data_IF_785523449385
#
_entry.id   IF_785523449385
#
_cell.length_a   1.000
_cell.length_b   1.000
_cell.length_c   1.000
_cell.angle_alpha   90.00
_cell.angle_beta   90.00
_cell.angle_gamma   90.00
#
_symmetry.space_group_name_H-M   'P 1'
#
loop_
_entity.id
_entity.type
_entity.pdbx_description
1 polymer ?
#
# COMPACT_ATOMS: atom_id res chain seq x y z
N UNK A 1 -27.80 -19.50 -71.51
CA UNK A 1 -26.46 -19.42 -71.43
C UNK A 1 -26.25 -18.99 -70.02
N UNK A 2 -26.51 -19.26 -68.89
CA UNK A 2 -26.44 -18.43 -67.88
C UNK A 2 -25.27 -19.39 -66.75
N UNK A 3 -23.98 -18.31 -66.53
CA UNK A 3 -22.81 -19.16 -65.72
C UNK A 3 -23.29 -18.30 -64.18
N UNK A 4 -23.48 -19.61 -63.34
CA UNK A 4 -23.16 -19.14 -62.06
C UNK A 4 -21.62 -18.54 -61.69
N UNK A 5 -21.74 -17.43 -60.76
CA UNK A 5 -20.61 -16.26 -60.16
C UNK A 5 -21.03 -17.19 -59.13
N UNK A 6 -20.11 -18.22 -58.44
CA UNK A 6 -19.34 -18.79 -57.28
C UNK A 6 -19.19 -17.73 -56.01
N UNK A 7 -19.37 -16.84 -55.05
CA UNK A 7 -18.87 -16.22 -54.61
C UNK A 7 -18.34 -16.78 -53.38
N UNK A 8 -16.78 -16.96 -53.57
CA UNK A 8 -16.06 -17.48 -52.17
C UNK A 8 -16.45 -16.62 -50.84
N UNK A 9 -16.64 -17.26 -50.02
CA UNK A 9 -16.92 -16.26 -48.20
C UNK A 9 -15.62 -16.51 -47.93
N UNK A 10 -14.56 -15.22 -48.15
CA UNK A 10 -13.39 -15.77 -46.78
C UNK A 10 -13.52 -15.58 -45.85
N UNK A 11 -13.96 -16.78 -44.56
CA UNK A 11 -13.80 -16.37 -43.71
C UNK A 11 -12.53 -15.88 -42.82
N UNK A 12 -12.42 -14.65 -42.47
CA UNK A 12 -11.42 -13.42 -41.83
C UNK A 12 -11.41 -14.22 -40.64
N UNK A 13 -10.90 -14.99 -40.28
CA UNK A 13 -10.06 -15.20 -38.73
C UNK A 13 -9.47 -14.25 -37.97
N UNK A 14 -10.40 -13.78 -37.01
CA UNK A 14 -9.82 -12.62 -36.53
C UNK A 14 -8.80 -13.54 -35.42
N UNK A 15 -7.80 -13.05 -35.14
CA UNK A 15 -6.60 -13.26 -33.79
C UNK A 15 -7.52 -12.84 -32.97
N UNK A 16 -7.57 -14.14 -32.01
CA UNK A 16 -8.00 -14.14 -30.47
C UNK A 16 -7.60 -12.99 -30.39
N UNK A 17 -7.27 -11.85 -29.73
CA UNK A 17 -6.75 -10.91 -28.58
C UNK A 17 -6.73 -11.61 -27.70
N UNK A 18 -5.31 -12.22 -27.23
CA UNK A 18 -4.97 -12.77 -25.92
C UNK A 18 -4.69 -11.65 -25.07
N UNK A 19 -6.39 -11.79 -24.13
CA UNK A 19 -6.63 -11.21 -23.07
C UNK A 19 -5.12 -11.58 -22.28
N UNK A 20 -4.57 -10.45 -22.46
CA UNK A 20 -3.25 -10.16 -21.64
C UNK A 20 -3.30 -9.87 -20.33
N UNK A 21 -3.19 -11.42 -19.40
CA UNK A 21 -3.37 -11.55 -18.17
C UNK A 21 -2.67 -10.59 -17.93
N UNK A 22 -3.17 -9.85 -17.05
CA UNK A 22 -2.51 -8.53 -15.83
C UNK A 22 -2.27 -9.65 -15.19
N UNK A 23 -0.39 -9.12 -15.06
CA UNK A 23 0.51 -10.78 -14.55
C UNK A 23 -0.44 -10.34 -12.88
N UNK A 24 -0.53 -11.64 -12.61
CA UNK A 24 -1.49 -11.39 -11.12
C UNK A 24 -0.87 -10.74 -10.11
N UNK A 25 -1.35 -9.65 -9.78
CA UNK A 25 -1.29 -8.66 -8.79
C UNK A 25 -0.10 -8.93 -7.56
N UNK A 26 0.59 -8.35 -8.31
CA UNK A 26 2.01 -8.57 -7.84
C UNK A 26 2.16 -8.28 -6.30
N UNK A 27 2.49 -8.56 -5.58
CA UNK A 27 2.62 -8.99 -3.81
C UNK A 27 3.95 -8.42 -3.80
N UNK A 28 4.24 -7.50 -2.73
CA UNK A 28 5.13 -6.96 -1.91
C UNK A 28 5.19 -8.07 -1.27
N UNK A 29 7.33 -7.81 -1.29
CA UNK A 29 7.61 -9.12 -0.37
C UNK A 29 7.69 -8.13 0.86
N UNK A 30 8.24 -9.07 2.23
CA UNK A 30 7.80 -8.29 3.12
C UNK A 30 8.63 -7.28 3.70
N UNK A 31 9.91 -7.16 3.45
CA UNK A 31 10.97 -5.95 3.25
C UNK A 31 10.18 -4.76 2.27
N UNK A 32 9.58 -5.28 1.20
CA UNK A 32 9.10 -4.27 0.00
C UNK A 32 7.89 -3.39 1.16
N UNK A 33 7.12 -4.27 1.71
CA UNK A 33 5.73 -3.37 2.50
C UNK A 33 6.27 -3.11 3.39
N UNK A 34 7.06 -3.33 4.66
CA UNK A 34 8.06 -2.84 5.29
C UNK A 34 8.53 -1.42 5.18
N UNK A 35 9.52 -1.29 4.49
CA UNK A 35 9.63 -0.08 3.48
C UNK A 35 8.68 1.28 2.67
N UNK A 36 7.64 0.33 2.62
CA UNK A 36 6.63 1.07 2.09
C UNK A 36 5.77 2.17 3.43
N UNK A 37 5.27 0.83 4.28
CA UNK A 37 5.01 1.41 5.91
C UNK A 37 5.79 2.32 6.20
N UNK A 38 7.16 1.96 6.60
CA UNK A 38 7.89 3.32 7.19
C UNK A 38 8.08 4.44 6.58
N UNK A 39 8.09 4.58 4.80
CA UNK A 39 7.86 5.90 4.34
C UNK A 39 6.39 6.69 4.41
N UNK A 40 5.57 5.72 4.55
CA UNK A 40 4.45 6.54 4.84
C UNK A 40 3.87 7.41 6.15
N UNK A 41 4.58 6.47 6.99
CA UNK A 41 4.02 6.66 8.85
C UNK A 41 4.27 7.97 8.76
N UNK A 42 5.36 9.18 8.92
CA UNK A 42 5.18 10.63 8.69
C UNK A 42 3.98 11.03 8.15
N UNK A 43 3.18 10.66 7.16
CA UNK A 43 1.82 11.16 6.27
C UNK A 43 1.09 10.79 7.30
N UNK A 44 0.99 9.12 7.24
CA UNK A 44 -0.19 8.97 8.04
C UNK A 44 -0.51 9.69 9.17
N UNK A 45 0.57 10.02 10.37
CA UNK A 45 0.24 10.52 11.70
C UNK A 45 -0.84 12.07 11.27
N UNK A 46 0.10 12.72 10.61
CA UNK A 46 -0.26 14.18 9.83
C UNK A 46 -1.35 14.00 10.19
N UNK A 47 -2.00 13.54 8.89
CA UNK A 47 -3.43 13.41 8.52
C UNK A 47 -4.38 12.93 9.52
N UNK A 48 -4.00 12.15 9.99
CA UNK A 48 -4.79 11.36 11.20
C UNK A 48 -5.04 12.50 12.35
N UNK A 49 -3.77 13.63 12.73
CA UNK A 49 -3.86 14.11 13.60
C UNK A 49 -5.25 15.41 13.22
N UNK A 50 -4.93 15.69 11.83
CA UNK A 50 -5.49 16.75 11.48
C UNK A 50 -6.77 16.28 11.34
N UNK A 51 -7.54 15.22 10.65
CA UNK A 51 -8.33 14.73 10.69
C UNK A 51 -9.35 14.66 11.81
N UNK A 52 -8.69 14.08 12.91
CA UNK A 52 -8.72 13.72 14.28
C UNK A 52 -9.07 15.05 15.50
N UNK A 53 -8.72 16.04 15.05
CA UNK A 53 -8.85 17.57 15.41
C UNK A 53 -10.16 18.04 15.56
N UNK A 54 -11.33 17.63 14.69
CA UNK A 54 -12.16 17.86 14.37
C UNK A 54 -13.32 17.05 15.97
N UNK A 55 -12.71 16.43 16.66
CA UNK A 55 -13.23 15.60 17.73
C UNK A 55 -12.82 14.89 18.97
N UNK A 56 -11.52 15.27 18.69
CA UNK A 56 -10.02 15.22 20.27
C UNK A 56 -9.81 16.82 20.73
N UNK A 57 -9.91 16.61 22.01
CA UNK A 57 -9.30 18.10 22.31
C UNK A 57 -7.86 18.39 22.17
N UNK A 58 -7.61 19.42 21.91
CA UNK A 58 -6.60 20.01 21.55
C UNK A 58 -5.56 19.42 22.58
N UNK A 59 -5.55 19.18 23.82
CA UNK A 59 -4.28 18.80 24.71
C UNK A 59 -3.88 16.75 24.08
N UNK A 60 -5.01 16.54 23.15
CA UNK A 60 -4.62 14.91 22.70
C UNK A 60 -3.48 14.76 22.82
N UNK A 61 -3.24 13.28 22.86
CA UNK A 61 -1.61 13.32 22.36
C UNK A 61 -1.17 13.14 20.56
N UNK A 62 -2.79 12.49 19.99
CA UNK A 62 -2.03 13.11 18.73
C UNK A 62 -2.45 14.43 18.34
N UNK A 63 -2.59 15.33 18.96
CA UNK A 63 -2.88 16.57 18.34
C UNK A 63 -1.87 17.35 18.46
N UNK A 64 -1.56 17.25 19.88
CA UNK A 64 -0.42 17.54 19.95
C UNK A 64 1.11 17.38 19.42
N UNK A 65 1.16 15.96 19.94
CA UNK A 65 2.33 15.06 19.18
C UNK A 65 2.31 14.90 17.80
N UNK A 66 1.29 15.03 17.10
CA UNK A 66 0.96 14.63 15.56
C UNK A 66 1.87 15.04 14.69
N UNK A 67 2.16 16.45 15.18
CA UNK A 67 3.70 17.14 14.00
C UNK A 67 4.92 16.49 14.36
N UNK A 68 5.24 16.73 15.98
CA UNK A 68 6.44 16.53 16.24
C UNK A 68 6.67 14.78 16.39
N UNK A 69 5.39 14.03 16.03
CA UNK A 69 5.50 12.62 16.41
C UNK A 69 5.88 11.65 14.94
N UNK A 70 5.30 12.54 13.86
CA UNK A 70 5.14 12.53 12.55
C UNK A 70 7.03 13.21 11.97
N UNK A 71 7.52 14.18 12.70
CA UNK A 71 9.39 14.82 12.45
C UNK A 71 10.21 13.50 12.69
N UNK A 72 9.88 12.91 14.07
CA UNK A 72 10.18 11.88 14.60
C UNK A 72 10.37 10.18 13.38
N UNK A 73 9.77 10.20 13.03
CA UNK A 73 9.39 9.52 11.59
C UNK A 73 9.92 9.71 10.34
N UNK A 74 10.52 10.71 10.28
CA UNK A 74 10.87 11.30 9.13
C UNK A 74 12.39 10.88 8.46
N UNK A 75 13.12 10.78 9.45
CA UNK A 75 14.83 10.59 9.29
C UNK A 75 14.47 9.05 8.54
N UNK A 76 13.52 8.22 9.33
CA UNK A 76 13.70 6.53 8.43
C UNK A 76 12.62 6.52 7.33
N UNK A 77 11.53 7.20 7.14
CA UNK A 77 10.97 7.47 5.99
C UNK A 77 12.21 8.19 4.69
N UNK A 78 12.74 8.86 5.33
CA UNK A 78 13.82 9.25 3.79
C UNK A 78 14.60 8.26 3.42
N UNK A 79 15.23 7.30 4.52
CA UNK A 79 15.95 6.03 4.08
C UNK A 79 15.33 5.32 3.50
N UNK A 80 13.70 5.17 4.00
CA UNK A 80 13.05 3.76 3.13
C UNK A 80 13.05 4.66 1.77
N UNK A 81 13.10 5.48 0.94
CA UNK A 81 12.45 6.58 0.09
C UNK A 81 12.93 5.05 -1.31
N UNK A 82 13.75 4.70 -0.92
CA UNK A 82 14.43 4.29 -2.56
C UNK A 82 13.57 2.07 -2.40
N UNK A 83 13.64 1.95 -1.21
CA UNK A 83 12.51 0.67 -1.21
C UNK A 83 10.86 0.69 -1.67
N UNK A 84 10.37 1.81 -1.00
CA UNK A 84 9.61 2.48 -0.94
C UNK A 84 8.99 2.80 -2.66
N UNK A 85 10.17 3.55 -3.23
CA UNK A 85 10.04 3.67 -4.88
C UNK A 85 9.79 2.41 -5.42
N UNK A 86 10.76 1.54 -4.98
CA UNK A 86 10.92 0.33 -5.90
C UNK A 86 9.53 -0.61 -5.50
N UNK A 87 8.67 -0.52 -4.11
CA UNK A 87 7.39 -1.29 -4.08
C UNK A 87 6.15 -0.69 -4.80
N UNK A 88 6.63 0.72 -5.31
CA UNK A 88 5.37 1.55 -5.28
C UNK A 88 5.38 0.87 -7.45
N UNK A 89 6.68 0.85 -7.89
CA UNK A 89 7.13 0.58 -9.16
C UNK A 89 6.55 -0.78 -9.38
N UNK A 90 6.33 -1.65 -8.89
CA UNK A 90 6.01 -3.15 -8.59
C UNK A 90 4.16 -3.09 -8.59
N UNK A 91 4.17 -2.39 -7.73
CA UNK A 91 2.70 -2.04 -7.74
C UNK A 91 1.46 -1.37 -8.94
N UNK A 92 2.44 -0.61 -9.44
CA UNK A 92 2.34 0.23 -10.83
C UNK A 92 2.27 -0.31 -11.79
N UNK A 93 2.98 -1.69 -12.05
CA UNK A 93 3.17 -2.59 -13.05
C UNK A 93 4.22 -1.93 -14.01
N UNK A 94 5.17 -0.95 -13.86
CA UNK A 94 5.82 -0.29 -14.53
C UNK A 94 6.98 0.41 -13.68
N UNK A 95 7.72 1.36 -14.20
CA UNK A 95 8.99 2.20 -13.64
C UNK A 95 8.14 3.75 -13.83
N UNK A 96 7.01 3.38 -12.98
CA UNK A 96 6.12 4.98 -13.30
C UNK A 96 7.07 6.28 -12.90
N UNK A 97 8.09 5.48 -11.27
CA UNK A 97 8.58 6.46 -10.93
C UNK A 97 9.58 7.20 -11.57
N UNK A 98 10.52 6.40 -12.98
CA UNK A 98 11.19 7.04 -13.72
C UNK A 98 10.24 8.02 -14.59
N UNK A 99 9.42 7.86 -15.22
CA UNK A 99 8.59 8.71 -15.60
C UNK A 99 7.98 10.08 -14.73
N UNK A 100 8.11 9.79 -13.79
CA UNK A 100 7.29 11.46 -13.23
C UNK A 100 8.53 11.69 -12.19
N UNK A 101 9.95 11.00 -11.76
CA UNK A 101 10.40 11.82 -10.68
C UNK A 101 10.55 11.72 -9.85
N UNK A 102 11.15 11.88 -8.70
CA UNK A 102 11.00 11.13 -7.98
C UNK A 102 10.56 12.40 -6.80
N UNK A 103 10.40 13.38 -7.30
CA UNK A 103 9.53 14.51 -6.13
C UNK A 103 8.26 14.61 -6.32
N UNK A 104 7.35 14.27 -7.75
CA UNK A 104 6.17 14.00 -8.24
C UNK A 104 5.81 12.24 -7.70
N UNK A 105 6.74 11.40 -8.04
CA UNK A 105 6.25 9.73 -7.21
C UNK A 105 6.20 10.37 -5.69
N UNK A 106 7.38 10.65 -4.81
CA UNK A 106 7.37 11.22 -3.65
C UNK A 106 5.46 12.08 -3.01
N UNK A 107 4.96 12.94 -3.88
CA UNK A 107 3.67 13.34 -3.59
C UNK A 107 2.44 12.34 -3.89
N UNK A 108 2.66 11.87 -5.15
CA UNK A 108 1.77 11.06 -5.86
C UNK A 108 1.36 9.68 -4.37
N UNK A 109 2.34 8.93 -4.39
CA UNK A 109 2.58 7.96 -3.46
C UNK A 109 2.14 8.16 -2.24
N UNK A 110 2.54 9.34 -1.64
CA UNK A 110 2.30 9.73 -0.02
C UNK A 110 0.43 10.12 0.04
N UNK A 111 0.34 10.96 -0.86
CA UNK A 111 -1.49 11.18 -1.22
C UNK A 111 -1.83 10.01 -1.40
N UNK A 112 -2.02 9.00 -1.97
CA UNK A 112 -2.38 7.81 -2.41
C UNK A 112 -2.51 7.30 -0.99
N UNK A 113 -1.69 6.57 -0.19
CA UNK A 113 -1.72 5.88 0.82
C UNK A 113 -2.12 6.75 1.83
N UNK A 114 -1.71 8.20 2.34
CA UNK A 114 -2.56 8.70 2.94
C UNK A 114 -3.88 8.65 2.93
N UNK A 115 -4.35 9.03 1.76
CA UNK A 115 -5.72 9.09 1.62
C UNK A 115 -6.50 7.81 1.42
N UNK A 116 -6.34 6.94 1.31
CA UNK A 116 -5.92 5.27 1.47
C UNK A 116 -6.38 4.95 2.57
N UNK A 117 -5.88 5.17 3.21
CA UNK A 117 -5.38 4.64 5.36
C UNK A 117 -6.87 6.17 6.04
N UNK A 118 -6.83 7.12 5.91
CA UNK A 118 -7.61 8.13 6.31
C UNK A 118 -8.96 8.57 5.90
N UNK A 119 -8.77 7.92 4.41
CA UNK A 119 -10.68 7.80 4.34
C UNK A 119 -11.77 6.45 5.42
N UNK A 120 -10.73 5.78 5.22
CA UNK A 120 -11.41 4.50 6.27
C UNK A 120 -11.25 4.77 7.54
N UNK A 121 -10.53 5.84 7.99
CA UNK A 121 -11.17 5.78 9.81
C UNK A 121 -11.93 6.78 10.01
N UNK A 122 -13.01 6.76 11.18
CA UNK A 122 -14.31 7.08 11.30
C UNK A 122 -13.99 8.39 12.32
N UNK A 123 -14.65 9.30 12.48
CA UNK A 123 -14.29 10.40 13.43
C UNK A 123 -14.73 9.83 14.87
N UNK A 124 -15.52 8.81 15.06
CA UNK A 124 -15.83 8.11 16.37
C UNK A 124 -14.83 7.16 16.75
N UNK A 125 -13.85 6.65 15.66
CA UNK A 125 -12.56 5.90 15.91
C UNK A 125 -10.96 6.62 16.51
N UNK A 126 -10.93 7.84 16.81
CA UNK A 126 -10.14 8.98 16.78
C UNK A 126 -9.50 8.73 18.24
N UNK A 127 -10.61 8.36 18.91
CA UNK A 127 -10.23 8.42 20.57
C UNK A 127 -8.95 7.11 20.74
N UNK A 128 -9.51 5.87 19.91
CA UNK A 128 -9.02 5.14 20.06
C UNK A 128 -7.95 4.96 19.36
N UNK A 129 -7.49 5.37 18.02
CA UNK A 129 -6.36 5.53 16.82
C UNK A 129 -5.38 6.52 18.03
N UNK A 130 -6.08 7.78 19.10
CA UNK A 130 -5.20 8.43 19.80
C UNK A 130 -4.41 7.82 20.73
N UNK A 131 -4.87 7.22 21.74
CA UNK A 131 -4.68 6.06 22.82
C UNK A 131 -3.76 5.12 22.23
N UNK A 132 -3.83 4.47 20.81
CA UNK A 132 -3.12 3.19 20.60
C UNK A 132 -2.04 4.39 19.63
N UNK A 133 -1.66 5.33 19.52
CA UNK A 133 -0.40 5.67 19.15
C UNK A 133 0.15 6.13 19.86
N UNK A 134 -0.13 6.64 21.08
CA UNK A 134 -0.04 7.62 22.67
C UNK A 134 1.38 5.95 23.14
N UNK A 135 0.32 4.65 23.17
CA UNK A 135 0.80 4.00 23.62
C UNK A 135 2.18 2.54 22.74
N UNK A 136 2.24 3.51 21.52
CA UNK A 136 3.21 2.97 20.42
C UNK A 136 4.25 4.21 19.98
N UNK A 137 4.22 5.31 20.89
CA UNK A 137 5.47 6.17 20.61
C UNK A 137 6.78 6.06 20.87
N UNK A 138 6.58 5.22 22.00
CA UNK A 138 8.22 4.30 22.63
C UNK A 138 8.97 3.40 21.60
N UNK A 139 8.36 3.27 20.40
CA UNK A 139 8.54 2.28 19.74
C UNK A 139 9.32 2.59 18.91
N UNK A 140 10.55 2.19 18.26
CA UNK A 140 11.54 2.36 17.24
C UNK A 140 10.47 3.20 15.55
N UNK A 141 10.61 3.19 14.65
CA UNK A 141 9.71 3.33 13.49
C UNK A 141 10.08 1.92 12.75
N UNK A 142 11.29 1.29 12.78
CA UNK A 142 10.82 0.12 12.31
C UNK A 142 9.93 -0.95 12.66
N UNK A 143 10.35 -1.23 14.17
CA UNK A 143 9.03 -1.91 14.87
C UNK A 143 7.21 -1.38 14.36
N UNK A 144 7.23 -0.08 14.44
CA UNK A 144 6.24 0.39 14.06
C UNK A 144 5.43 -0.16 12.86
N UNK A 145 6.23 -0.17 11.14
CA UNK A 145 6.22 -0.56 10.16
C UNK A 145 6.35 -2.50 9.90
N UNK A 146 6.69 -3.06 11.09
CA UNK A 146 6.24 -4.30 10.90
C UNK A 146 5.12 -4.69 11.31
N UNK A 147 4.53 -3.84 12.50
CA UNK A 147 3.41 -4.26 13.28
C UNK A 147 2.44 -4.08 11.98
N UNK A 148 2.20 -2.77 11.28
CA UNK A 148 1.33 -2.28 10.23
C UNK A 148 1.56 -3.30 8.72
N UNK A 149 2.70 -4.01 8.57
CA UNK A 149 2.85 -4.60 7.79
C UNK A 149 2.33 -6.37 8.51
N UNK A 150 2.54 -6.75 9.48
CA UNK A 150 2.02 -8.13 10.29
C UNK A 150 0.00 -7.74 10.09
N UNK A 151 -0.76 -6.63 10.40
CA UNK A 151 -1.99 -6.26 10.17
C UNK A 151 -2.46 -6.15 8.78
N UNK A 152 -1.94 -5.40 8.04
CA UNK A 152 -2.07 -6.16 6.42
C UNK A 152 -2.28 -7.42 5.87
N UNK A 153 -1.34 -8.55 6.11
CA UNK A 153 -1.30 -9.55 6.69
C UNK A 153 -2.15 -10.17 7.38
N UNK A 154 -2.60 -10.13 8.54
CA UNK A 154 -4.10 -10.41 8.93
C UNK A 154 -5.49 -10.00 8.35
N UNK A 155 -5.29 -9.23 7.50
CA UNK A 155 -6.33 -8.16 6.88
C UNK A 155 -6.74 -8.67 5.32
N UNK A 156 -5.67 -9.85 5.01
CA UNK A 156 -5.85 -10.38 3.69
C UNK A 156 -7.08 -9.79 2.93
N UNK A 157 -8.26 -9.77 3.13
CA UNK A 157 -9.49 -9.96 2.04
C UNK A 157 -9.83 -8.33 1.94
N UNK A 158 -9.38 -7.44 2.42
CA UNK A 158 -9.41 -5.60 1.45
C UNK A 158 -8.21 -5.57 1.70
N UNK A 159 -6.79 -5.78 1.88
CA UNK A 159 -5.69 -4.91 1.69
C UNK A 159 -5.43 -4.44 0.14
N UNK A 160 -5.54 -3.49 -0.11
CA UNK A 160 -5.42 -2.98 -1.63
C UNK A 160 -3.74 -3.68 -1.66
N UNK A 161 -2.87 -3.79 -0.53
CA UNK A 161 -1.48 -3.95 -0.49
C UNK A 161 -1.64 -5.03 0.01
N UNK A 162 -1.06 -6.39 -1.17
CA UNK A 162 -0.96 -8.15 -0.94
C UNK A 162 0.41 -7.98 -0.94
N UNK A 163 0.89 -8.68 0.27
CA UNK A 163 2.02 -9.35 0.98
C UNK A 163 2.63 -10.71 0.40
N UNK A 164 3.46 -10.66 -0.01
CA UNK A 164 3.64 -12.50 -0.58
C UNK A 164 4.16 -13.18 0.55
N UNK A 165 3.22 -14.61 0.77
CA UNK A 165 3.73 -15.46 1.20
C UNK A 165 5.08 -15.67 1.54
N UNK A 166 5.82 -16.25 2.86
CA UNK A 166 7.05 -16.36 2.93
C UNK A 166 7.56 -17.43 2.34
N UNK A 167 8.49 -18.01 1.54
CA UNK A 167 8.87 -18.57 0.76
C UNK A 167 8.74 -20.29 1.34
N UNK A 168 8.55 -19.94 3.00
CA UNK A 168 8.85 -21.83 3.67
C UNK A 168 7.01 -22.20 4.54
N UNK A 169 6.41 -21.10 4.07
CA UNK A 169 4.75 -21.35 4.93
C UNK A 169 4.03 -22.46 4.11
N UNK A 170 5.06 -22.93 3.13
CA UNK A 170 3.71 -24.19 2.62
C UNK A 170 4.90 -25.36 2.53
N UNK A 171 3.97 -26.07 3.10
CA UNK A 171 5.01 -27.29 3.53
C UNK A 171 5.59 -28.06 4.43
N UNK A 172 4.67 -27.95 5.80
CA UNK A 172 5.09 -28.56 7.11
C UNK A 172 4.33 -30.20 7.01
N UNK A 173 4.83 -31.37 6.30
CA UNK A 173 3.80 -32.53 6.52
C UNK A 173 2.90 -31.92 7.62
N UNK A 174 1.51 -32.38 7.76
CA UNK A 174 0.66 -32.48 9.18
C UNK A 174 1.10 -34.12 9.31
N UNK A 175 1.79 -34.16 9.96
CA UNK A 175 2.06 -35.46 10.99
C UNK A 175 0.41 -36.08 11.57
N UNK A 176 -0.16 -36.83 10.46
CA UNK A 176 -1.27 -37.64 11.21
C UNK A 176 -1.25 -38.14 11.82
N UNK A 177 -0.77 -38.30 13.35
CA UNK A 177 -0.97 -39.41 14.38
C UNK A 177 -2.73 -39.99 14.59
#
# INVERSE_FOLDING_TARGET
MMRPLVLAAALLALPSTATAQIAGASCLSRAEAEGLMTYALPGVVRSLSTKCAATLPATAPLILGGTVTAGRYQPEADKAWPVAKAAFDKLAGAKMSDLLGDTATQKLLSATITTGVVSKVKLTDCAAIDRILDLLQPLPTANMAMLATALIEFGKKDSPIKVCPAPNASSGPVASK
#
